data_IF_795345738573
#
_entry.id   IF_795345738573
#
_cell.length_a   1.000
_cell.length_b   1.000
_cell.length_c   1.000
_cell.angle_alpha   90.00
_cell.angle_beta   90.00
_cell.angle_gamma   90.00
#
_symmetry.space_group_name_H-M   'P 1'
#
loop_
_entity.id
_entity.type
_entity.pdbx_description
1 polymer ?
#
# COMPACT_ATOMS: atom_id res chain seq x y z
N UNK A 1 -13.07 -35.52 24.54
CA UNK A 1 -14.32 -34.72 24.76
C UNK A 1 -13.99 -33.02 24.48
N UNK A 2 -13.15 -33.00 24.71
CA UNK A 2 -12.82 -31.33 24.23
C UNK A 2 -12.13 -30.92 22.99
N UNK A 3 -11.64 -31.65 22.08
CA UNK A 3 -11.72 -30.91 20.65
C UNK A 3 -13.23 -31.21 20.05
N UNK A 4 -14.16 -31.33 19.94
CA UNK A 4 -15.22 -31.33 19.14
C UNK A 4 -16.26 -30.12 20.08
N UNK A 5 -15.78 -29.70 21.09
CA UNK A 5 -16.41 -28.58 21.70
C UNK A 5 -15.78 -27.45 21.31
N UNK A 6 -13.93 -27.15 20.99
CA UNK A 6 -13.98 -26.21 20.62
C UNK A 6 -13.59 -25.93 18.73
N UNK A 7 -14.12 -27.03 18.08
CA UNK A 7 -14.41 -27.01 16.98
C UNK A 7 -15.55 -26.17 16.52
N UNK A 8 -16.92 -26.52 17.21
CA UNK A 8 -18.17 -25.99 17.61
C UNK A 8 -18.07 -24.40 17.44
N UNK A 9 -17.50 -24.00 18.52
CA UNK A 9 -16.80 -22.65 19.03
C UNK A 9 -16.16 -22.04 18.00
N UNK A 10 -14.80 -22.23 17.22
CA UNK A 10 -14.44 -21.46 16.22
C UNK A 10 -15.55 -21.25 14.67
N UNK A 11 -16.57 -22.83 14.34
CA UNK A 11 -17.07 -22.40 13.67
C UNK A 11 -18.31 -21.54 13.83
N UNK A 12 -19.12 -21.59 15.18
CA UNK A 12 -20.15 -20.34 14.99
C UNK A 12 -18.88 -19.08 15.60
N UNK A 13 -17.98 -18.64 15.88
CA UNK A 13 -17.76 -17.37 15.61
C UNK A 13 -17.28 -17.06 14.22
N UNK A 14 -17.04 -17.70 13.37
CA UNK A 14 -16.60 -17.46 12.03
C UNK A 14 -17.61 -16.98 11.32
N UNK A 15 -18.85 -18.44 11.45
CA UNK A 15 -20.14 -17.77 11.15
C UNK A 15 -20.72 -16.64 11.53
N UNK A 16 -20.99 -16.32 12.59
CA UNK A 16 -21.30 -14.88 13.38
C UNK A 16 -20.50 -13.75 12.72
N UNK A 17 -19.44 -13.48 12.84
CA UNK A 17 -18.60 -12.63 12.20
C UNK A 17 -18.90 -12.15 10.95
N UNK A 18 -19.15 -13.12 9.86
CA UNK A 18 -19.09 -13.11 8.76
C UNK A 18 -20.33 -12.55 8.56
N UNK A 19 -21.26 -12.71 8.97
CA UNK A 19 -22.87 -12.28 8.99
C UNK A 19 -22.94 -11.18 9.70
N UNK A 20 -21.96 -10.69 10.56
CA UNK A 20 -22.13 -9.09 10.69
C UNK A 20 -21.23 -8.08 9.26
N UNK A 21 -20.68 -8.84 8.58
CA UNK A 21 -19.67 -8.01 7.51
C UNK A 21 -20.94 -8.13 6.21
N UNK A 22 -21.44 -9.06 6.29
CA UNK A 22 -22.81 -9.25 4.50
C UNK A 22 -23.59 -8.65 4.89
N UNK A 23 -23.97 -7.60 6.43
CA UNK A 23 -24.89 -6.73 6.52
C UNK A 23 -24.51 -5.45 6.01
N UNK A 24 -23.44 -5.48 5.88
CA UNK A 24 -23.01 -3.93 5.43
C UNK A 24 -22.94 -3.64 4.26
N UNK A 25 -22.72 -4.72 3.35
CA UNK A 25 -22.67 -4.64 1.99
C UNK A 25 -24.25 -4.73 1.07
N UNK A 26 -25.29 -3.92 1.62
CA UNK A 26 -26.40 -3.34 0.60
C UNK A 26 -26.20 -2.85 -0.38
N UNK A 27 -25.39 -3.51 -1.58
CA UNK A 27 -25.18 -2.63 -2.89
C UNK A 27 -26.65 -2.64 -3.60
N UNK A 28 -27.11 -1.04 -3.94
CA UNK A 28 -28.53 -0.79 -4.62
C UNK A 28 -28.10 -1.19 -6.17
N UNK A 29 -29.11 -1.95 -6.80
CA UNK A 29 -28.24 -1.71 -8.42
C UNK A 29 -28.54 -0.76 -9.47
N UNK A 30 -27.61 -0.29 -10.09
CA UNK A 30 -27.77 1.02 -10.70
C UNK A 30 -27.26 0.17 -12.14
N UNK A 31 -28.95 0.64 -12.77
CA UNK A 31 -29.59 0.31 -14.16
C UNK A 31 -28.22 1.02 -15.26
N UNK A 32 -28.25 0.60 -16.53
CA UNK A 32 -27.50 1.09 -17.82
C UNK A 32 -28.36 1.63 -18.50
N UNK A 33 -28.17 3.29 -19.12
CA UNK A 33 -28.01 3.57 -20.37
C UNK A 33 -26.95 5.18 -20.20
N UNK A 34 -26.52 5.69 -21.51
CA UNK A 34 -27.30 6.37 -23.02
C UNK A 34 -26.47 6.12 -23.77
N UNK A 35 -26.17 6.38 -25.15
CA UNK A 35 -25.49 6.37 -26.33
C UNK A 35 -25.47 7.68 -26.23
N UNK A 36 -24.37 8.36 -27.17
CA UNK A 36 -23.89 9.16 -27.87
C UNK A 36 -22.70 8.87 -29.17
N UNK A 37 -23.26 8.79 -30.19
CA UNK A 37 -22.27 9.20 -31.60
C UNK A 37 -22.10 10.75 -31.71
N UNK A 38 -21.20 11.44 -32.41
CA UNK A 38 -21.21 12.12 -33.13
C UNK A 38 -19.93 11.88 -34.21
N UNK A 39 -20.30 12.07 -35.10
CA UNK A 39 -19.56 11.77 -36.70
C UNK A 39 -18.92 13.30 -36.84
N UNK A 40 -17.68 13.86 -37.25
CA UNK A 40 -17.47 14.98 -37.96
C UNK A 40 -16.22 14.28 -39.05
N UNK A 41 -16.56 14.80 -40.53
CA UNK A 41 -16.01 14.66 -41.60
C UNK A 41 -15.43 15.78 -42.17
N UNK A 42 -14.00 15.85 -42.35
CA UNK A 42 -13.38 16.48 -43.45
C UNK A 42 -13.12 18.10 -43.40
N UNK A 43 -11.56 17.67 -43.29
CA UNK A 43 -10.87 18.67 -44.68
C UNK A 43 -9.60 18.70 -45.00
N UNK A 44 -9.09 18.36 -46.13
CA UNK A 44 -7.71 18.47 -46.91
C UNK A 44 -6.99 19.42 -47.24
N UNK A 45 -6.25 19.82 -47.44
CA UNK A 45 -5.32 21.10 -47.45
C UNK A 45 -4.01 20.92 -47.17
N UNK A 46 -3.12 20.43 -48.65
CA UNK A 46 -1.28 19.64 -48.50
C UNK A 46 -0.73 20.98 -47.55
N UNK A 47 0.78 20.33 -47.38
CA UNK A 47 2.28 20.60 -47.41
C UNK A 47 3.04 21.02 -46.41
N UNK A 48 3.47 20.09 -46.20
CA UNK A 48 4.85 19.96 -44.74
C UNK A 48 4.62 18.73 -43.87
N UNK A 49 5.90 17.58 -44.05
CA UNK A 49 6.02 16.43 -43.49
C UNK A 49 4.73 16.18 -41.71
N UNK A 50 3.28 16.29 -42.33
CA UNK A 50 2.88 16.25 -40.76
C UNK A 50 3.10 14.78 -39.45
N UNK A 51 3.50 13.74 -40.24
CA UNK A 51 4.32 13.32 -39.46
C UNK A 51 5.52 14.09 -38.77
N UNK A 52 6.48 15.29 -39.37
CA UNK A 52 7.95 15.12 -38.27
C UNK A 52 7.29 16.31 -37.18
N UNK A 53 5.67 17.82 -38.22
CA UNK A 53 5.42 18.27 -37.20
C UNK A 53 4.80 17.93 -35.99
N UNK A 54 4.08 16.63 -35.87
CA UNK A 54 3.41 15.77 -35.19
C UNK A 54 4.16 15.31 -33.56
N UNK A 55 5.58 14.61 -34.36
CA UNK A 55 6.54 14.00 -33.47
C UNK A 55 7.18 14.55 -33.07
N UNK A 56 7.67 16.02 -33.72
CA UNK A 56 7.68 17.07 -32.67
C UNK A 56 7.05 17.80 -31.53
N UNK A 57 5.57 18.12 -31.72
CA UNK A 57 5.19 18.36 -31.00
C UNK A 57 4.65 17.41 -29.74
N UNK A 58 4.33 15.98 -30.39
CA UNK A 58 4.59 14.82 -29.24
C UNK A 58 5.99 14.66 -28.26
N UNK A 59 6.98 15.16 -29.11
CA UNK A 59 8.44 15.39 -28.10
C UNK A 59 8.31 16.50 -27.31
N UNK A 60 8.11 17.30 -27.98
CA UNK A 60 7.95 18.67 -26.72
C UNK A 60 6.88 18.81 -25.73
N UNK A 61 5.84 18.06 -26.21
CA UNK A 61 4.82 17.81 -25.10
C UNK A 61 5.26 17.04 -23.73
N UNK A 62 6.22 15.60 -24.28
CA UNK A 62 6.73 14.88 -23.51
C UNK A 62 7.50 15.65 -22.92
N UNK A 63 8.18 16.33 -22.96
CA UNK A 63 9.80 16.96 -22.25
C UNK A 63 8.68 18.06 -20.97
N UNK A 64 7.60 18.51 -21.51
CA UNK A 64 7.17 19.38 -20.74
C UNK A 64 6.26 19.08 -19.97
N UNK A 65 5.59 17.51 -19.76
CA UNK A 65 5.62 16.64 -18.80
C UNK A 65 6.18 16.23 -17.85
N UNK A 66 7.23 15.83 -18.36
CA UNK A 66 8.70 15.67 -17.76
C UNK A 66 9.16 16.10 -16.90
N UNK A 67 9.30 17.63 -17.10
CA UNK A 67 9.82 18.31 -16.48
C UNK A 67 9.06 19.28 -15.51
N UNK A 68 7.44 18.82 -15.54
CA UNK A 68 6.27 18.97 -14.80
C UNK A 68 6.49 17.46 -13.38
N UNK A 69 7.09 16.72 -14.19
CA UNK A 69 6.96 15.29 -13.21
C UNK A 69 7.73 15.94 -12.61
N UNK A 70 9.15 16.07 -12.50
CA UNK A 70 10.42 16.35 -12.18
C UNK A 70 9.93 17.05 -11.10
N UNK A 71 9.42 18.40 -11.30
CA UNK A 71 9.35 19.60 -10.04
C UNK A 71 8.32 19.02 -9.16
N UNK A 72 7.54 18.24 -9.53
CA UNK A 72 6.29 16.99 -8.42
C UNK A 72 7.06 16.77 -7.51
N UNK A 73 7.40 15.80 -7.79
CA UNK A 73 8.68 14.56 -7.48
C UNK A 73 9.80 15.17 -5.95
N UNK A 74 10.27 16.10 -6.85
CA UNK A 74 11.29 17.21 -5.92
C UNK A 74 10.47 17.52 -4.94
N UNK A 75 9.22 18.38 -5.11
CA UNK A 75 8.93 18.98 -4.23
C UNK A 75 8.60 17.83 -3.11
N UNK A 76 7.61 17.19 -3.39
CA UNK A 76 7.02 15.83 -2.78
C UNK A 76 8.35 15.42 -1.84
N UNK A 77 9.26 15.08 -2.51
CA UNK A 77 10.47 14.66 -1.49
C UNK A 77 10.90 15.53 -0.40
N UNK A 78 11.14 16.64 -0.52
CA UNK A 78 11.43 17.49 0.01
C UNK A 78 10.39 18.14 1.04
N UNK A 79 9.10 17.97 0.69
CA UNK A 79 7.88 18.18 2.30
C UNK A 79 7.75 17.13 2.80
N UNK A 80 7.59 15.65 2.16
CA UNK A 80 7.95 14.33 2.79
C UNK A 80 9.49 14.53 4.05
N UNK A 81 10.34 14.85 3.37
CA UNK A 81 11.94 14.70 4.79
C UNK A 81 11.18 16.07 5.95
N UNK A 82 11.20 17.16 5.06
CA UNK A 82 10.95 17.92 5.98
C UNK A 82 9.58 17.92 7.21
N UNK A 83 8.92 16.86 6.73
CA UNK A 83 7.53 16.85 7.72
C UNK A 83 8.03 14.74 8.68
N UNK A 84 8.76 14.38 7.87
CA UNK A 84 9.51 13.27 8.90
C UNK A 84 10.11 13.49 9.91
N UNK A 85 11.44 14.67 9.67
CA UNK A 85 12.19 15.37 10.43
C UNK A 85 11.36 15.73 11.81
N UNK A 86 10.47 15.77 11.52
CA UNK A 86 9.09 16.32 12.80
C UNK A 86 8.97 15.36 13.89
N UNK A 87 8.35 14.02 13.12
CA UNK A 87 8.31 13.10 14.10
C UNK A 87 8.97 11.96 15.00
N UNK A 88 8.42 12.36 16.10
CA UNK A 88 9.73 11.67 17.19
C UNK A 88 9.76 10.51 17.93
N UNK A 89 8.13 10.60 18.70
CA UNK A 89 7.33 9.52 19.60
C UNK A 89 6.84 8.77 18.67
N UNK A 90 6.44 9.19 18.11
CA UNK A 90 5.42 7.92 16.84
C UNK A 90 6.50 7.29 15.67
N UNK A 91 7.36 7.40 15.53
CA UNK A 91 8.57 6.92 14.26
C UNK A 91 8.69 5.54 14.99
N UNK A 92 8.10 4.67 14.71
CA UNK A 92 7.77 2.93 15.09
C UNK A 92 8.64 2.75 13.48
N UNK A 93 8.55 3.15 12.72
CA UNK A 93 9.58 2.27 11.23
C UNK A 93 11.21 2.18 11.66
N UNK A 94 11.64 2.90 12.48
CA UNK A 94 13.08 2.64 12.56
C UNK A 94 13.01 1.61 13.69
N UNK A 95 12.50 1.51 14.72
CA UNK A 95 12.28 0.49 15.63
C UNK A 95 12.23 -1.43 14.78
N UNK A 96 11.46 -1.05 14.07
CA UNK A 96 10.86 -2.35 13.42
C UNK A 96 11.25 -2.61 12.44
N UNK A 97 11.86 -1.80 11.45
CA UNK A 97 12.75 -2.46 10.16
C UNK A 97 14.32 -2.78 10.44
N UNK A 98 14.69 -2.35 12.34
CA UNK A 98 15.89 -2.82 13.01
C UNK A 98 15.53 -4.58 13.64
N UNK A 99 14.27 -4.65 13.80
CA UNK A 99 13.89 -6.07 14.34
C UNK A 99 13.27 -7.05 13.44
N UNK A 100 12.63 -6.70 12.39
CA UNK A 100 11.99 -7.64 11.66
C UNK A 100 12.50 -6.97 9.80
N UNK A 101 14.44 -7.51 9.82
CA UNK A 101 14.81 -6.94 8.48
C UNK A 101 14.88 -7.98 7.65
N UNK A 102 14.84 -7.71 6.17
CA UNK A 102 15.35 -8.68 5.09
C UNK A 102 16.78 -9.55 5.27
N UNK A 103 17.25 -10.74 4.85
CA UNK A 103 18.33 -10.85 4.94
C UNK A 103 19.46 -10.49 4.48
N UNK A 104 19.34 -9.57 3.28
CA UNK A 104 20.09 -8.85 2.97
C UNK A 104 20.65 -7.52 3.75
N UNK A 105 20.25 -7.25 4.41
CA UNK A 105 20.55 -6.40 5.47
C UNK A 105 21.69 -6.81 6.17
N UNK A 106 21.71 -7.96 6.34
CA UNK A 106 22.97 -8.64 7.66
C UNK A 106 24.39 -8.06 6.73
N UNK A 107 24.18 -7.68 5.70
CA UNK A 107 25.61 -7.32 4.65
C UNK A 107 25.45 -6.23 4.14
N UNK A 108 24.12 -5.06 4.32
CA UNK A 108 24.43 -3.77 3.67
C UNK A 108 24.66 -2.63 4.39
N UNK A 109 25.08 -1.62 3.68
CA UNK A 109 25.95 -0.81 4.73
C UNK A 109 25.16 0.09 5.35
N UNK A 110 25.18 0.97 6.34
CA UNK A 110 24.57 1.80 6.70
C UNK A 110 23.87 2.75 6.42
N UNK A 111 24.52 3.53 5.41
CA UNK A 111 24.53 4.21 4.08
C UNK A 111 22.96 3.61 3.33
N UNK A 112 23.09 1.94 3.44
CA UNK A 112 21.67 1.74 2.07
C UNK A 112 20.72 1.44 3.24
N UNK A 113 21.03 0.84 4.49
CA UNK A 113 19.96 0.83 5.49
C UNK A 113 19.20 1.75 6.20
N UNK A 114 19.89 3.07 5.97
CA UNK A 114 19.43 4.20 6.77
C UNK A 114 18.33 5.09 5.05
N UNK A 115 19.25 4.91 3.86
CA UNK A 115 18.05 5.11 2.80
C UNK A 115 16.83 4.40 2.73
N UNK A 116 16.62 2.71 2.80
CA UNK A 116 15.36 2.37 2.51
C UNK A 116 14.34 2.26 4.23
N UNK A 117 15.50 2.77 4.97
CA UNK A 117 14.09 3.09 5.55
C UNK A 117 13.34 4.47 5.47
N UNK A 118 14.38 5.33 5.28
CA UNK A 118 13.69 7.01 5.10
C UNK A 118 12.60 6.51 4.20
N UNK A 119 12.71 5.94 2.47
CA UNK A 119 11.90 5.48 1.80
C UNK A 119 10.63 4.75 2.10
N UNK A 120 11.04 3.69 3.09
CA UNK A 120 9.16 3.63 3.38
C UNK A 120 8.91 4.23 4.37
N UNK A 121 9.42 5.26 5.13
CA UNK A 121 9.06 6.20 6.06
C UNK A 121 8.04 7.14 5.22
N UNK A 122 8.91 7.80 3.88
CA UNK A 122 8.29 8.37 2.90
C UNK A 122 7.06 8.04 2.54
N UNK A 123 6.48 6.48 2.11
CA UNK A 123 5.69 6.14 2.01
C UNK A 123 4.59 5.80 2.72
N UNK A 124 5.39 5.44 3.92
CA UNK A 124 4.00 4.90 5.14
C UNK A 124 3.75 6.33 5.46
N UNK A 125 4.52 7.16 6.05
CA UNK A 125 3.90 8.16 6.85
C UNK A 125 3.01 9.46 5.54
N UNK A 126 3.55 9.40 4.25
CA UNK A 126 2.71 10.29 3.78
C UNK A 126 1.46 9.69 3.30
N UNK A 127 1.20 8.32 3.20
CA UNK A 127 0.09 7.32 3.21
C UNK A 127 -0.85 7.74 4.06
N UNK A 128 -0.59 7.81 5.21
CA UNK A 128 -1.23 7.99 6.50
C UNK A 128 -1.83 9.46 6.59
N UNK A 129 -1.04 10.63 5.91
CA UNK A 129 -0.76 11.95 6.21
C UNK A 129 -0.19 12.43 7.50
N UNK A 130 0.59 11.50 7.92
CA UNK A 130 1.84 11.98 9.00
C UNK A 130 0.71 11.92 10.33
N UNK A 131 -0.78 11.76 10.22
CA UNK A 131 -1.75 11.57 11.29
C UNK A 131 -1.34 10.49 12.25
N UNK A 132 -0.75 11.15 13.36
CA UNK A 132 -0.69 10.44 14.85
C UNK A 132 -0.81 9.22 14.81
N UNK A 133 -2.25 9.35 14.89
CA UNK A 133 -3.47 8.15 15.37
C UNK A 133 -3.48 6.98 14.69
N UNK A 134 -3.34 7.87 12.83
CA UNK A 134 -3.07 5.90 12.18
C UNK A 134 -1.98 5.38 12.07
N UNK A 135 -0.85 6.21 12.37
CA UNK A 135 0.85 5.84 12.84
C UNK A 135 0.58 4.96 13.80
N UNK A 136 0.17 5.50 14.82
CA UNK A 136 0.15 4.48 16.14
C UNK A 136 -0.63 3.09 16.14
N UNK A 137 -2.27 3.65 15.19
CA UNK A 137 -2.90 2.09 15.41
C UNK A 137 -1.83 1.22 13.75
N UNK A 138 -1.57 1.70 13.31
CA UNK A 138 -0.37 0.92 12.12
C UNK A 138 0.43 0.16 12.83
N UNK A 139 1.25 0.73 13.95
CA UNK A 139 2.58 0.49 14.59
C UNK A 139 1.78 -0.94 15.65
N UNK A 140 0.68 -1.33 16.43
CA UNK A 140 0.17 -1.61 16.85
C UNK A 140 -0.58 -3.43 15.64
N UNK A 141 -1.28 -3.02 15.01
CA UNK A 141 -1.48 -3.48 13.63
C UNK A 141 -0.30 -4.36 13.84
N UNK A 142 0.77 -4.23 13.23
CA UNK A 142 2.37 -4.81 13.23
C UNK A 142 2.60 -5.49 13.92
N UNK A 143 3.17 -4.85 15.42
CA UNK A 143 3.53 -5.28 16.46
C UNK A 143 2.83 -6.59 17.16
N UNK A 144 1.26 -6.74 16.35
CA UNK A 144 0.49 -7.71 16.94
C UNK A 144 1.16 -8.55 16.12
N UNK A 145 1.72 -8.72 14.89
CA UNK A 145 2.10 -9.62 13.97
C UNK A 145 3.46 -10.18 14.21
N UNK A 146 4.09 -9.87 15.69
CA UNK A 146 5.59 -10.39 15.59
C UNK A 146 5.57 -11.79 16.19
N UNK A 147 6.93 -12.17 15.82
CA UNK A 147 6.92 -13.71 16.91
C UNK A 147 6.19 -14.43 16.21
N UNK A 148 5.95 -14.68 14.83
CA UNK A 148 6.06 -15.81 14.38
C UNK A 148 6.41 -15.40 12.59
N UNK A 149 7.28 -16.13 11.77
CA UNK A 149 7.96 -16.43 10.48
C UNK A 149 7.62 -15.73 9.71
N UNK A 150 6.14 -16.53 9.46
CA UNK A 150 5.35 -16.66 8.69
C UNK A 150 4.34 -14.80 8.75
N UNK A 151 4.22 -14.70 9.62
CA UNK A 151 3.72 -13.19 10.28
C UNK A 151 4.73 -11.89 10.09
N UNK A 152 5.52 -12.35 10.17
CA UNK A 152 6.69 -11.28 10.18
C UNK A 152 7.00 -11.39 8.82
N UNK A 153 6.86 -12.22 7.72
CA UNK A 153 6.95 -12.17 6.17
C UNK A 153 6.03 -11.23 5.88
N UNK A 154 4.87 -10.91 6.28
CA UNK A 154 4.07 -9.79 5.96
C UNK A 154 4.53 -8.81 5.99
N UNK A 155 4.94 -8.97 7.60
CA UNK A 155 5.40 -6.98 7.32
C UNK A 155 6.49 -7.20 6.71
N UNK A 156 7.71 -7.93 6.61
CA UNK A 156 8.32 -7.63 5.00
C UNK A 156 8.14 -7.31 3.93
N UNK A 157 6.81 -7.85 3.56
CA UNK A 157 6.17 -8.27 2.28
C UNK A 157 5.88 -6.05 2.15
N UNK A 158 4.91 -5.74 3.16
CA UNK A 158 4.28 -4.64 3.34
C UNK A 158 5.42 -3.33 3.45
N UNK A 159 6.54 -3.06 3.96
CA UNK A 159 7.71 -2.40 3.97
C UNK A 159 8.65 -3.03 3.05
N UNK A 160 9.67 -3.86 2.72
CA UNK A 160 10.40 -3.76 1.67
C UNK A 160 10.03 -4.50 0.06
N UNK A 161 8.99 -5.05 0.71
CA UNK A 161 8.75 -5.48 -1.29
C UNK A 161 7.75 -4.44 -1.92
N UNK A 162 6.95 -3.30 -0.99
CA UNK A 162 5.81 -3.12 -1.76
C UNK A 162 6.28 -1.21 -1.13
N UNK A 163 6.37 -1.49 -0.23
CA UNK A 163 6.73 -0.05 0.45
C UNK A 163 8.39 0.97 -0.08
N UNK A 164 9.18 0.20 0.10
CA UNK A 164 10.58 0.35 -0.82
C UNK A 164 10.33 0.60 -1.63
N UNK A 165 10.22 -1.00 -2.43
CA UNK A 165 10.02 -0.57 -4.14
C UNK A 165 9.48 0.20 -4.77
N UNK A 166 8.11 1.01 -3.84
CA UNK A 166 7.58 2.15 -5.07
C UNK A 166 8.54 3.33 -4.91
N UNK A 167 9.10 3.25 -3.61
CA UNK A 167 9.70 4.56 -3.74
C UNK A 167 10.68 4.50 -3.81
N UNK A 168 11.64 3.32 -4.29
CA UNK A 168 13.03 3.80 -5.14
C UNK A 168 13.17 3.54 -6.28
N UNK A 169 11.51 3.00 -7.12
CA UNK A 169 11.16 3.00 -8.28
C UNK A 169 11.36 4.78 -8.58
N UNK A 170 10.36 5.58 -8.04
CA UNK A 170 9.88 6.79 -8.34
C UNK A 170 11.62 7.81 -7.99
N UNK A 171 12.22 7.44 -6.95
CA UNK A 171 13.22 7.96 -6.76
C UNK A 171 14.13 8.15 -8.23
N UNK A 172 14.73 6.72 -8.48
CA UNK A 172 15.73 6.41 -9.71
C UNK A 172 14.98 6.98 -10.90
N UNK A 173 13.33 7.25 -11.00
CA UNK A 173 12.74 7.41 -12.00
C UNK A 173 13.85 9.23 -11.93
N UNK A 174 13.22 9.70 -10.58
CA UNK A 174 13.49 11.25 -10.53
C UNK A 174 15.11 12.05 -11.17
N UNK A 175 15.82 10.67 -10.64
CA UNK A 175 17.34 10.97 -10.96
C UNK A 175 17.85 10.73 -12.63
N UNK A 176 17.09 9.46 -13.34
CA UNK A 176 17.27 9.70 -14.45
C UNK A 176 16.58 10.60 -15.38
N UNK A 177 15.43 11.52 -15.04
CA UNK A 177 14.69 12.49 -15.40
C UNK A 177 15.37 13.98 -15.50
N UNK A 178 16.19 14.11 -14.05
CA UNK A 178 17.26 14.68 -13.98
C UNK A 178 18.38 14.97 -14.75
N UNK A 179 19.02 13.56 -15.14
CA UNK A 179 20.35 13.63 -16.03
C UNK A 179 19.65 13.41 -17.30
N UNK A 180 18.22 13.78 -17.59
CA UNK A 180 18.21 14.07 -19.15
C UNK A 180 18.40 12.73 -19.83
N UNK A 181 18.12 11.37 -19.22
CA UNK A 181 18.42 10.38 -19.77
C UNK A 181 16.90 10.69 -21.01
N UNK A 182 16.77 10.22 -22.54
CA UNK A 182 15.90 9.86 -23.55
C UNK A 182 15.54 8.78 -22.87
N UNK A 183 14.39 8.09 -22.10
CA UNK A 183 14.13 7.28 -22.48
C UNK A 183 12.34 7.42 -22.43
N UNK A 184 11.81 6.67 -23.74
CA UNK A 184 10.74 7.03 -24.28
C UNK A 184 9.63 6.68 -23.60
N UNK A 185 10.11 6.11 -22.53
CA UNK A 185 8.83 5.24 -21.41
C UNK A 185 8.86 5.59 -20.62
N UNK A 186 10.00 6.63 -20.21
CA UNK A 186 10.23 7.14 -18.67
C UNK A 186 8.69 8.01 -17.76
N UNK A 187 8.13 9.04 -18.74
CA UNK A 187 7.17 9.35 -18.31
C UNK A 187 6.07 8.59 -17.85
N UNK A 188 6.08 7.23 -18.94
CA UNK A 188 4.71 5.81 -18.56
C UNK A 188 5.20 5.15 -17.17
N UNK A 189 6.93 5.20 -16.88
CA UNK A 189 6.97 4.38 -15.88
C UNK A 189 6.74 5.53 -14.24
N UNK A 190 7.04 6.41 -14.33
CA UNK A 190 6.62 7.12 -13.26
C UNK A 190 5.59 7.72 -13.04
N UNK A 191 4.52 7.76 -14.29
CA UNK A 191 3.27 8.10 -13.63
C UNK A 191 2.80 6.68 -13.62
N UNK A 192 2.97 5.76 -14.21
CA UNK A 192 2.63 4.24 -13.30
C UNK A 192 2.98 4.20 -11.98
N UNK A 193 4.14 4.48 -11.31
CA UNK A 193 4.52 4.09 -10.23
C UNK A 193 4.07 5.10 -9.06
N UNK A 194 3.73 6.26 -9.72
CA UNK A 194 2.85 7.53 -8.91
C UNK A 194 1.28 7.26 -8.58
N UNK A 195 0.78 5.95 -9.68
CA UNK A 195 -0.49 5.30 -9.16
C UNK A 195 -0.14 4.47 -7.95
N UNK A 196 0.71 3.46 -8.65
CA UNK A 196 0.92 2.56 -7.04
C UNK A 196 0.82 3.46 -6.04
N UNK A 197 1.93 4.62 -5.74
CA UNK A 197 1.56 5.15 -4.48
C UNK A 197 0.02 5.48 -3.91
N UNK A 198 -0.57 5.83 -4.86
CA UNK A 198 -1.75 6.67 -4.53
C UNK A 198 -2.76 5.27 -3.95
N UNK A 199 -2.63 4.06 -4.73
CA UNK A 199 -3.42 2.62 -4.46
C UNK A 199 -2.69 2.55 -3.17
N UNK A 200 -1.23 2.47 -2.82
CA UNK A 200 -1.04 2.25 -1.93
C UNK A 200 -1.66 3.17 -0.89
N UNK A 201 -1.31 3.56 -0.80
CA UNK A 201 -2.35 5.04 0.33
C UNK A 201 -3.71 4.58 0.28
N UNK A 202 -4.67 4.46 -0.67
CA UNK A 202 -5.54 4.43 -0.31
C UNK A 202 -6.07 3.12 0.74
N UNK A 203 -5.64 1.89 0.04
CA UNK A 203 -5.08 0.38 0.89
C UNK A 203 -4.79 0.09 1.98
N UNK A 204 -3.72 1.15 2.13
CA UNK A 204 -2.99 0.97 4.02
C UNK A 204 -4.17 2.09 4.44
N UNK A 205 -4.87 2.79 4.29
CA UNK A 205 -5.67 3.22 4.90
C UNK A 205 -6.84 2.31 5.44
N UNK A 206 -7.37 1.71 4.57
CA UNK A 206 -8.35 0.97 4.24
C UNK A 206 -8.44 0.13 5.63
N UNK A 207 -6.69 -0.64 5.31
CA UNK A 207 -6.00 -1.84 6.18
C UNK A 207 -6.02 -1.16 7.86
N UNK A 208 -5.54 0.11 7.87
CA UNK A 208 -5.66 0.46 9.64
C UNK A 208 -6.53 0.79 9.84
N UNK A 209 -7.82 1.14 9.26
CA UNK A 209 -9.34 1.30 9.50
C UNK A 209 -9.94 -0.16 9.71
N UNK A 210 -10.02 -0.79 9.02
CA UNK A 210 -10.56 -2.30 8.95
C UNK A 210 -9.86 -3.69 10.35
N UNK A 211 -8.44 -3.19 9.80
CA UNK A 211 -7.68 -4.04 11.00
C UNK A 211 -7.99 -3.77 12.53
N UNK A 212 -7.77 -2.32 12.75
CA UNK A 212 -7.77 -1.49 14.24
C UNK A 212 -9.07 -1.59 14.53
N UNK A 213 -10.63 -2.12 13.90
CA UNK A 213 -11.69 -2.03 14.28
C UNK A 213 -11.91 -3.61 15.13
N UNK A 214 -11.19 -4.89 13.58
CA UNK A 214 -11.26 -5.99 14.67
C UNK A 214 -10.97 -6.49 15.62
N UNK A 215 -9.47 -5.73 16.01
CA UNK A 215 -8.51 -5.87 16.69
C UNK A 215 -9.48 -5.53 18.57
N UNK A 216 -10.80 -4.51 18.36
CA UNK A 216 -11.26 -4.02 19.37
C UNK A 216 -12.30 -4.85 19.62
N UNK A 217 -12.97 -5.54 18.36
CA UNK A 217 -13.81 -6.19 18.46
C UNK A 217 -13.62 -7.45 18.90
N UNK A 218 -12.47 -7.93 18.77
CA UNK A 218 -11.79 -9.45 19.35
C UNK A 218 -11.45 -9.45 20.47
N UNK A 219 -10.80 -7.80 21.37
CA UNK A 219 -10.83 -7.89 22.81
C UNK A 219 -11.87 -7.96 23.56
N UNK A 220 -13.12 -6.97 23.36
CA UNK A 220 -14.43 -7.02 23.53
C UNK A 220 -14.99 -8.14 23.35
N UNK A 221 -15.39 -8.97 22.73
CA UNK A 221 -15.51 -10.48 23.08
C UNK A 221 -14.57 -11.45 24.10
N UNK A 222 -13.27 -11.33 23.87
CA UNK A 222 -12.27 -12.19 24.63
C UNK A 222 -12.49 -11.72 26.20
N UNK A 223 -13.45 -10.17 26.68
CA UNK A 223 -13.36 -9.72 27.81
C UNK A 223 -14.69 -10.33 28.54
N UNK A 224 -15.24 -10.38 27.54
CA UNK A 224 -17.18 -10.71 28.06
C UNK A 224 -16.76 -12.42 27.91
N UNK A 225 -15.89 -13.33 27.67
CA UNK A 225 -15.95 -14.89 27.98
C UNK A 225 -15.16 -14.71 28.81
N UNK A 226 -14.04 -14.26 29.32
CA UNK A 226 -13.13 -14.46 30.39
C UNK A 226 -14.32 -14.41 31.60
N UNK A 227 -15.58 -13.25 31.40
CA UNK A 227 -16.69 -13.40 32.60
C UNK A 227 -17.31 -14.47 32.91
N UNK A 228 -17.72 -14.61 31.91
CA UNK A 228 -18.81 -15.84 31.93
C UNK A 228 -18.46 -17.39 32.17
N UNK A 229 -17.22 -17.89 31.64
CA UNK A 229 -16.86 -19.25 31.69
C UNK A 229 -15.47 -19.23 32.95
N UNK A 230 -15.38 -19.84 33.70
CA UNK A 230 -13.90 -20.13 34.38
C UNK A 230 -13.14 -20.76 33.65
N UNK A 231 -12.79 -20.72 32.63
CA UNK A 231 -12.23 -21.05 31.39
C UNK A 231 -10.39 -21.07 31.94
N UNK A 232 -9.65 -21.66 31.22
CA UNK A 232 -7.83 -21.29 31.60
C UNK A 232 -7.41 -20.23 30.79
N UNK A 233 -7.44 -19.30 31.49
CA UNK A 233 -7.05 -17.75 31.49
C UNK A 233 -5.53 -17.77 30.22
N UNK A 234 -5.15 -18.77 30.36
CA UNK A 234 -3.79 -19.28 29.27
C UNK A 234 -4.35 -19.68 27.94
N UNK A 235 -5.14 -20.73 27.55
CA UNK A 235 -5.65 -21.35 26.50
C UNK A 235 -6.78 -19.93 26.03
N UNK A 236 -7.12 -19.23 26.59
CA UNK A 236 -8.35 -18.01 26.45
C UNK A 236 -7.54 -17.28 25.24
N UNK A 237 -5.93 -16.55 26.25
CA UNK A 237 -5.12 -15.56 25.52
C UNK A 237 -4.58 -16.37 24.69
N UNK A 238 -4.18 -17.00 24.50
CA UNK A 238 -2.97 -17.86 23.09
C UNK A 238 -4.38 -18.05 21.88
N UNK A 239 -5.98 -18.61 22.19
CA UNK A 239 -6.69 -18.58 21.02
C UNK A 239 -7.14 -17.39 20.48
N UNK A 240 -7.05 -15.86 21.12
CA UNK A 240 -7.22 -14.70 20.99
C UNK A 240 -6.22 -14.06 20.32
N UNK A 241 -4.92 -14.31 20.71
CA UNK A 241 -3.70 -13.62 19.98
C UNK A 241 -3.38 -14.47 18.69
N UNK A 242 -3.94 -15.40 18.16
CA UNK A 242 -3.88 -16.42 17.17
C UNK A 242 -5.04 -15.63 16.63
N UNK A 243 -5.85 -15.82 16.95
CA UNK A 243 -6.93 -15.22 15.57
C UNK A 243 -6.96 -13.79 15.62
N UNK A 244 -6.34 -13.00 16.13
CA UNK A 244 -5.84 -11.47 15.89
C UNK A 244 -5.02 -11.35 14.75
N UNK A 245 -3.91 -12.13 15.01
CA UNK A 245 -2.85 -12.26 14.13
C UNK A 245 -3.59 -12.96 12.57
N UNK A 246 -4.59 -13.42 12.61
CA UNK A 246 -4.77 -14.55 11.48
C UNK A 246 -5.46 -13.08 10.35
N UNK A 247 -6.56 -12.66 10.97
CA UNK A 247 -7.61 -11.44 10.65
C UNK A 247 -6.43 -10.50 10.07
N UNK A 248 -5.47 -9.83 10.92
CA UNK A 248 -4.68 -9.11 10.57
C UNK A 248 -4.02 -9.74 8.81
N UNK A 249 -3.44 -10.55 8.94
CA UNK A 249 -2.74 -11.19 7.94
C UNK A 249 -3.47 -11.20 6.98
N UNK A 250 -4.91 -11.55 7.21
CA UNK A 250 -5.58 -11.50 5.94
C UNK A 250 -6.03 -10.00 5.52
N UNK A 251 -6.55 -9.17 6.40
CA UNK A 251 -5.97 -7.65 5.80
C UNK A 251 -5.06 -6.73 5.27
N UNK A 252 -3.89 -7.42 5.25
CA UNK A 252 -2.75 -6.78 4.99
C UNK A 252 -2.73 -7.47 3.58
N UNK A 253 -2.93 -8.77 3.40
CA UNK A 253 -2.52 -9.99 1.60
C UNK A 253 -3.29 -8.91 1.04
N UNK A 254 -4.85 -9.14 1.45
CA UNK A 254 -6.33 -8.74 0.04
C UNK A 254 -6.05 -7.53 0.26
N UNK A 255 -5.80 -6.30 1.10
CA UNK A 255 -6.29 -4.84 0.88
C UNK A 255 -4.53 -4.75 -0.12
N UNK A 256 -3.20 -5.09 0.01
CA UNK A 256 -2.21 -4.84 -0.29
C UNK A 256 -1.52 -5.83 -1.68
N UNK A 257 -2.15 -6.67 -2.31
CA UNK A 257 -1.88 -7.62 -2.89
C UNK A 257 -1.24 -6.94 -4.08
N UNK A 258 -1.67 -5.95 -4.63
CA UNK A 258 -1.81 -5.66 -5.87
C UNK A 258 -0.55 -4.61 -6.31
N UNK A 259 1.07 -4.80 -5.95
CA UNK A 259 1.72 -4.31 -6.08
C UNK A 259 2.92 -4.40 -6.87
N UNK A 260 3.02 -5.84 -7.16
CA UNK A 260 4.20 -6.34 -7.99
C UNK A 260 4.27 -6.06 -9.51
N UNK A 261 4.17 -5.05 -9.63
CA UNK A 261 3.88 -4.30 -11.33
C UNK A 261 5.82 -3.34 -11.83
N UNK A 262 6.37 -3.58 -10.61
CA UNK A 262 7.77 -2.49 -11.02
C UNK A 262 8.28 -3.25 -12.32
N UNK A 263 8.21 -4.71 -12.64
CA UNK A 263 8.81 -5.29 -13.38
C UNK A 263 8.42 -5.19 -14.60
N UNK A 264 6.87 -5.11 -14.92
CA UNK A 264 6.50 -4.85 -16.08
C UNK A 264 6.50 -3.63 -17.35
N UNK A 265 6.02 -4.38 -18.80
CA UNK A 265 6.04 -3.33 -19.83
C UNK A 265 5.97 -2.14 -19.55
N UNK A 266 6.39 -1.62 -20.61
CA UNK A 266 6.26 0.12 -20.56
C UNK A 266 4.54 0.23 -21.55
N UNK A 267 4.14 -0.66 -22.13
CA UNK A 267 2.85 -1.14 -22.88
C UNK A 267 1.98 -1.77 -21.81
N UNK A 268 2.14 -2.78 -21.01
CA UNK A 268 1.53 -3.32 -20.41
C UNK A 268 0.85 -1.72 -18.90
N UNK A 269 1.99 -1.44 -18.45
CA UNK A 269 1.71 0.02 -17.49
C UNK A 269 1.02 1.33 -18.06
N UNK A 270 1.39 1.64 -19.63
CA UNK A 270 0.30 1.76 -20.40
C UNK A 270 -1.06 1.76 -20.45
N UNK A 271 -1.23 0.61 -20.24
CA UNK A 271 -2.64 0.02 -20.96
C UNK A 271 -3.08 -0.17 -19.17
N UNK A 272 -2.88 0.60 -18.02
CA UNK A 272 -3.29 0.38 -16.17
C UNK A 272 -3.42 2.11 -15.92
N UNK A 273 -2.88 2.52 -16.94
CA UNK A 273 -3.18 4.49 -16.81
C UNK A 273 -4.27 4.89 -17.67
N UNK A 274 -4.60 3.91 -18.27
CA UNK A 274 -6.46 4.15 -19.33
C UNK A 274 -7.23 4.23 -18.35
#
# INVERSE_FOLDING_TARGET
MTKAKLNIIKLNTIAMILTLICTSCAVNPIDPKVKSRTDIKESNQKSGNPESLNQKYQEETKVSKLEALTKKLKDQKNEEIAKIAKITESDFIDTLANEIKPIYFDTATEETKTNAKMQIKRIIYSSLNYDEDKMNKLKEILETLKGSPDYENIIRGLLYHKALGIQEQLDSHLELIQKKEKSNDLLIHAEFDLMLKEKFKETLEKTVKEASQIIKEIEEYYSVEKNREGLDTEILKKNKDAYKKDYIAYYINENCQIFDYSTYSAEFKQNQLK
#
